data_IF_332131280885
#
_entry.id   IF_332131280885
#
_cell.length_a   1.000
_cell.length_b   1.000
_cell.length_c   1.000
_cell.angle_alpha   90.00
_cell.angle_beta   90.00
_cell.angle_gamma   90.00
#
_symmetry.space_group_name_H-M   'P 1'
#
loop_
_entity.id
_entity.type
_entity.pdbx_description
1 polymer ?
#
# COMPACT_ATOMS: atom_id res chain seq x y z
N UNK A 1 43.74 35.69 23.29
CA UNK A 1 43.68 33.91 22.94
C UNK A 1 43.15 33.28 24.22
N UNK A 2 42.06 32.80 23.93
CA UNK A 2 41.22 31.97 24.64
C UNK A 2 41.89 30.16 24.52
N UNK A 3 42.65 29.96 25.08
CA UNK A 3 42.43 28.46 24.22
C UNK A 3 42.19 27.75 24.92
N UNK A 4 41.05 26.67 24.09
CA UNK A 4 39.95 25.87 24.00
C UNK A 4 40.65 24.69 24.62
N UNK A 5 40.16 24.31 26.04
CA UNK A 5 40.79 22.92 26.58
C UNK A 5 39.62 21.85 26.18
N UNK A 6 40.62 21.05 24.68
CA UNK A 6 39.64 20.21 24.19
C UNK A 6 39.65 18.94 25.36
N UNK A 7 38.34 18.87 26.37
CA UNK A 7 37.75 17.70 26.87
C UNK A 7 37.38 17.12 26.00
N UNK A 8 37.45 15.57 26.63
CA UNK A 8 36.73 14.43 26.08
C UNK A 8 35.69 14.59 25.72
N UNK A 9 34.67 15.61 26.73
CA UNK A 9 33.21 15.75 26.55
C UNK A 9 33.55 16.92 25.87
N UNK A 10 33.95 18.05 25.54
CA UNK A 10 34.24 18.91 24.21
C UNK A 10 33.91 17.92 22.73
N UNK A 11 34.71 17.22 22.96
CA UNK A 11 34.98 16.70 21.51
C UNK A 11 33.72 15.63 21.49
N UNK A 12 33.27 14.91 22.17
CA UNK A 12 32.18 14.16 21.76
C UNK A 12 30.79 14.99 22.00
N UNK A 13 30.69 16.16 22.25
CA UNK A 13 29.77 17.05 21.99
C UNK A 13 29.63 17.69 20.38
N UNK A 14 30.88 18.10 19.93
CA UNK A 14 30.80 18.38 18.69
C UNK A 14 30.89 17.31 17.69
N UNK A 15 31.15 15.90 18.15
CA UNK A 15 31.24 14.80 17.30
C UNK A 15 29.76 14.44 17.14
N UNK A 16 28.65 14.53 17.87
CA UNK A 16 27.10 14.52 18.42
C UNK A 16 26.30 15.33 17.69
N UNK A 17 27.02 16.92 17.27
CA UNK A 17 26.36 18.04 16.76
C UNK A 17 26.77 17.42 15.46
N UNK A 18 28.29 17.22 14.88
CA UNK A 18 27.94 16.66 13.10
C UNK A 18 27.78 15.59 12.66
N UNK A 19 27.38 14.36 13.93
CA UNK A 19 26.55 13.43 13.51
C UNK A 19 24.78 13.81 13.22
N UNK A 20 24.55 14.64 14.18
CA UNK A 20 23.15 15.19 14.10
C UNK A 20 22.35 16.23 12.56
N UNK A 21 23.88 17.00 12.08
CA UNK A 21 23.79 17.93 11.09
C UNK A 21 23.82 16.97 9.67
N UNK A 22 25.00 15.94 9.80
CA UNK A 22 24.47 14.65 9.11
C UNK A 22 23.27 14.13 8.91
N UNK A 23 22.47 13.22 9.85
CA UNK A 23 21.47 12.92 9.89
C UNK A 23 20.06 14.30 9.61
N UNK A 24 20.40 15.02 9.65
CA UNK A 24 18.84 16.19 9.00
C UNK A 24 19.79 16.26 7.59
N UNK A 25 20.98 16.81 6.97
CA UNK A 25 20.96 16.13 5.44
C UNK A 25 20.28 15.42 5.13
N UNK A 26 20.81 13.95 5.54
CA UNK A 26 20.29 12.57 4.90
C UNK A 26 18.83 12.55 5.04
N UNK A 27 18.38 13.45 5.56
CA UNK A 27 16.80 13.02 6.05
C UNK A 27 16.37 14.03 5.03
N UNK A 28 16.47 15.07 4.95
CA UNK A 28 16.26 16.09 3.88
C UNK A 28 16.38 15.75 2.41
N UNK A 29 17.60 14.81 2.24
CA UNK A 29 17.57 14.31 0.70
C UNK A 29 16.91 13.41 0.47
N UNK A 30 16.32 12.57 1.75
CA UNK A 30 14.83 11.58 1.52
C UNK A 30 13.75 12.24 1.07
N UNK A 31 12.85 13.64 1.33
CA UNK A 31 11.91 14.32 1.12
C UNK A 31 12.17 15.41 0.17
N UNK A 32 13.24 15.66 -0.35
CA UNK A 32 13.91 15.93 -1.66
C UNK A 32 14.77 15.47 -2.41
N UNK A 33 14.41 14.31 -2.79
CA UNK A 33 15.22 13.28 -4.20
C UNK A 33 15.57 14.21 -5.57
N UNK A 34 16.51 14.39 -5.43
CA UNK A 34 17.38 15.44 -7.08
C UNK A 34 17.10 14.66 -8.09
N UNK A 35 15.96 15.29 -8.71
CA UNK A 35 15.15 14.76 -9.85
C UNK A 35 17.11 14.16 -11.23
N UNK A 36 16.66 13.24 -12.22
CA UNK A 36 17.51 13.03 -12.66
C UNK A 36 18.10 14.09 -13.81
N UNK A 37 19.54 14.64 -13.79
CA UNK A 37 19.90 15.87 -14.79
C UNK A 37 20.08 15.37 -16.18
N UNK A 38 19.49 16.53 -16.77
CA UNK A 38 19.38 16.10 -18.63
C UNK A 38 21.40 15.97 -19.03
N UNK A 39 22.49 16.39 -18.36
CA UNK A 39 23.29 15.67 -18.73
C UNK A 39 24.01 14.80 -18.14
N UNK A 40 23.46 14.22 -17.52
CA UNK A 40 24.16 12.60 -17.03
C UNK A 40 23.62 10.92 -18.02
N UNK A 41 24.46 10.57 -18.31
CA UNK A 41 23.98 9.06 -18.77
C UNK A 41 22.42 8.36 -18.62
N UNK A 42 21.90 9.03 -19.36
CA UNK A 42 20.51 7.87 -19.47
C UNK A 42 20.60 6.90 -18.64
N UNK A 43 21.69 5.98 -18.81
CA UNK A 43 21.74 4.58 -17.71
C UNK A 43 22.18 4.63 -16.67
N UNK A 44 22.28 5.94 -16.13
CA UNK A 44 22.21 6.05 -14.36
C UNK A 44 20.90 6.40 -13.63
N UNK A 45 19.78 6.61 -14.97
CA UNK A 45 18.64 7.63 -14.22
C UNK A 45 17.43 6.12 -14.82
N UNK A 46 16.62 6.07 -13.96
CA UNK A 46 15.48 5.70 -13.68
C UNK A 46 14.27 6.51 -14.46
N UNK A 47 13.13 5.52 -15.53
CA UNK A 47 12.52 6.42 -16.35
C UNK A 47 10.94 5.89 -16.07
N UNK A 48 9.97 6.18 -15.36
CA UNK A 48 8.84 5.63 -15.22
C UNK A 48 8.26 5.08 -17.19
N UNK A 49 7.13 4.03 -16.84
CA UNK A 49 6.78 3.29 -17.47
C UNK A 49 5.48 3.97 -18.60
N UNK A 50 4.85 4.55 -17.17
CA UNK A 50 3.97 5.38 -17.54
C UNK A 50 4.02 6.92 -17.61
N UNK A 51 3.84 7.79 -18.66
CA UNK A 51 4.36 9.21 -18.80
C UNK A 51 2.91 9.42 -19.39
N UNK A 52 2.64 10.87 -18.75
CA UNK A 52 1.23 11.73 -19.60
C UNK A 52 1.76 12.07 -21.08
N UNK A 53 0.47 11.91 -22.16
CA UNK A 53 1.03 12.60 -23.57
C UNK A 53 0.86 14.06 -23.57
N UNK A 54 1.80 14.78 -24.79
CA UNK A 54 1.82 16.06 -24.79
C UNK A 54 0.80 16.85 -24.16
N UNK A 55 -0.36 15.96 -24.28
CA UNK A 55 -1.49 17.53 -24.18
C UNK A 55 -2.06 16.80 -22.48
N UNK A 56 -0.89 16.07 -21.40
CA UNK A 56 -1.17 16.20 -20.21
C UNK A 56 -2.47 14.88 -20.45
N UNK A 57 -2.72 13.96 -20.92
CA UNK A 57 -3.16 12.60 -20.84
C UNK A 57 -3.00 11.51 -20.34
N UNK A 58 -3.69 10.88 -19.54
CA UNK A 58 -2.76 9.40 -18.81
C UNK A 58 -3.56 8.37 -20.11
N UNK A 59 -2.24 7.70 -20.30
CA UNK A 59 -2.33 6.66 -21.03
C UNK A 59 -3.67 5.52 -20.29
N UNK A 60 -4.31 4.47 -20.63
CA UNK A 60 -5.42 4.34 -19.84
C UNK A 60 -4.51 2.84 -19.28
N UNK A 61 -4.69 2.73 -17.78
CA UNK A 61 -4.72 1.35 -17.25
C UNK A 61 -5.05 0.50 -16.94
N UNK A 62 -5.21 -0.86 -17.02
CA UNK A 62 -6.26 -1.90 -16.09
C UNK A 62 -6.01 -2.54 -14.87
N UNK A 63 -6.78 -2.35 -13.80
CA UNK A 63 -6.93 -2.86 -12.72
C UNK A 63 -8.02 -3.75 -12.27
N UNK A 64 -7.52 -4.90 -12.32
CA UNK A 64 -8.06 -5.95 -11.70
C UNK A 64 -7.94 -5.90 -9.96
N UNK A 65 -9.09 -6.78 -9.46
CA UNK A 65 -9.18 -7.06 -7.88
C UNK A 65 -9.65 -8.16 -7.76
N UNK A 66 -8.80 -9.22 -7.28
CA UNK A 66 -9.18 -10.51 -6.70
C UNK A 66 -9.21 -10.97 -5.60
N UNK A 67 -9.88 -11.90 -4.59
CA UNK A 67 -9.78 -12.03 -3.62
C UNK A 67 -9.57 -13.86 -3.55
N UNK A 68 -8.85 -14.31 -2.25
CA UNK A 68 -8.37 -15.43 -2.26
C UNK A 68 -8.44 -15.73 -0.46
N UNK A 69 -8.19 -16.82 -0.25
CA UNK A 69 -8.33 -17.26 1.10
C UNK A 69 -6.10 -17.50 1.72
N UNK A 70 -5.40 -16.93 1.14
CA UNK A 70 -3.81 -17.19 0.79
C UNK A 70 -3.46 -15.70 0.58
N UNK A 71 -2.34 -15.31 1.10
CA UNK A 71 -1.07 -14.06 1.28
C UNK A 71 -0.90 -14.31 -0.54
N UNK A 72 -0.63 -15.17 -0.84
CA UNK A 72 0.02 -15.49 -2.29
C UNK A 72 -1.04 -15.69 -3.32
N UNK A 73 -1.15 -14.84 -4.59
CA UNK A 73 -2.57 -15.21 -5.48
C UNK A 73 -2.14 -16.75 -6.05
N UNK A 74 -3.15 -17.02 -6.28
CA UNK A 74 -3.29 -18.72 -7.01
C UNK A 74 -4.72 -18.35 -7.95
N UNK A 75 -4.05 -20.06 -8.80
CA UNK A 75 -5.63 -20.24 -9.66
C UNK A 75 -6.91 -20.30 -8.55
N UNK A 76 -7.07 -20.39 -7.42
CA UNK A 76 -8.07 -20.28 -6.86
C UNK A 76 -8.73 -18.88 -6.26
N UNK A 77 -7.81 -17.64 -6.82
CA UNK A 77 -8.54 -16.69 -6.37
C UNK A 77 -9.12 -15.89 -7.07
N UNK A 78 -10.67 -15.70 -6.79
CA UNK A 78 -11.78 -15.36 -7.70
C UNK A 78 -11.45 -13.44 -8.04
N UNK A 79 -11.87 -13.30 -9.19
CA UNK A 79 -12.07 -12.07 -9.98
C UNK A 79 -12.65 -11.39 -9.06
N UNK A 80 -13.31 -10.18 -8.67
CA UNK A 80 -14.15 -9.72 -8.15
C UNK A 80 -14.57 -7.84 -9.17
N UNK A 81 -13.32 -7.70 -9.13
CA UNK A 81 -13.55 -6.18 -9.85
C UNK A 81 -12.34 -6.25 -10.48
N UNK A 82 -13.24 -5.73 -12.03
CA UNK A 82 -12.27 -5.33 -13.18
C UNK A 82 -12.84 -4.13 -14.24
N UNK A 83 -11.82 -2.77 -13.99
CA UNK A 83 -11.58 -1.98 -14.63
C UNK A 83 -10.75 -1.93 -15.65
N UNK A 84 -10.75 -1.87 -16.99
CA UNK A 84 -9.87 -1.68 -18.38
C UNK A 84 -9.19 -0.28 -18.24
N UNK A 85 -9.69 0.88 -18.21
CA UNK A 85 -9.67 2.29 -18.52
C UNK A 85 -9.55 2.92 -17.37
N UNK A 86 -8.89 3.17 -16.88
CA UNK A 86 -8.85 3.41 -15.18
C UNK A 86 -7.27 4.71 -15.78
N UNK A 87 -7.67 5.91 -14.83
CA UNK A 87 -7.02 7.11 -15.32
C UNK A 87 -6.28 7.50 -14.18
N UNK A 88 -5.32 7.74 -14.48
CA UNK A 88 -4.10 7.48 -13.05
C UNK A 88 -4.41 8.81 -12.28
N UNK A 89 -5.00 10.19 -12.90
CA UNK A 89 -5.30 11.53 -12.51
C UNK A 89 -6.52 11.36 -12.17
N UNK A 90 -7.22 10.62 -12.09
CA UNK A 90 -8.86 10.74 -12.06
C UNK A 90 -9.36 10.06 -10.30
N UNK A 91 -9.80 10.43 -9.76
CA UNK A 91 -10.51 9.41 -8.31
C UNK A 91 -11.70 9.15 -9.16
N UNK A 92 -11.93 7.76 -8.18
CA UNK A 92 -12.88 6.68 -9.28
C UNK A 92 -13.13 6.19 -7.38
N UNK A 93 -14.79 6.06 -7.52
CA UNK A 93 -15.02 5.00 -6.18
C UNK A 93 -16.53 4.36 -6.77
N UNK A 94 -16.15 2.72 -6.45
CA UNK A 94 -17.20 1.94 -6.92
C UNK A 94 -17.78 0.89 -6.16
N UNK A 95 -18.78 0.23 -5.71
CA UNK A 95 -18.95 -0.72 -4.97
C UNK A 95 -19.13 -1.85 -5.51
N UNK A 96 -19.01 -3.08 -4.93
CA UNK A 96 -19.38 -4.22 -5.61
C UNK A 96 -19.38 -5.32 -4.55
N UNK A 97 -20.46 -6.03 -5.50
CA UNK A 97 -21.40 -7.39 -4.37
C UNK A 97 -20.59 -8.63 -4.21
N UNK A 98 -19.65 -9.36 -3.02
CA UNK A 98 -18.86 -10.14 -2.95
C UNK A 98 -19.74 -11.19 -2.15
N UNK A 99 -19.06 -12.48 -2.97
CA UNK A 99 -20.26 -13.60 -2.34
C UNK A 99 -18.65 -14.19 -1.23
N UNK A 100 -19.03 -13.87 -0.10
CA UNK A 100 -17.54 -14.68 0.54
C UNK A 100 -17.44 -16.45 0.10
N UNK A 101 -16.15 -16.68 0.18
CA UNK A 101 -15.81 -18.47 0.13
C UNK A 101 -16.18 -18.56 1.32
N UNK A 102 -16.81 -20.45 1.20
CA UNK A 102 -16.94 -20.84 2.76
C UNK A 102 -15.90 -21.26 3.20
N UNK A 103 -14.48 -21.24 2.77
CA UNK A 103 -13.60 -21.61 4.30
C UNK A 103 -13.65 -19.91 4.89
N UNK A 104 -13.62 -18.70 4.17
CA UNK A 104 -13.79 -17.35 4.64
C UNK A 104 -14.33 -17.49 5.71
N UNK A 105 -15.70 -17.94 5.17
CA UNK A 105 -16.87 -17.72 6.91
C UNK A 105 -16.63 -18.63 7.73
N UNK A 106 -15.67 -19.55 7.80
CA UNK A 106 -15.39 -20.34 8.94
C UNK A 106 -13.92 -20.01 9.32
N UNK A 107 -13.23 -19.84 8.92
CA UNK A 107 -11.51 -19.50 9.01
C UNK A 107 -11.37 -18.18 9.11
N UNK A 108 -12.56 -17.13 8.75
CA UNK A 108 -12.24 -15.74 9.05
C UNK A 108 -11.26 -14.92 8.25
N UNK A 109 -10.43 -15.75 7.43
CA UNK A 109 -9.26 -14.89 6.74
C UNK A 109 -9.68 -14.67 5.08
N UNK A 110 -9.40 -13.70 4.72
CA UNK A 110 -9.92 -12.99 3.26
C UNK A 110 -8.73 -12.19 2.79
N UNK A 111 -7.88 -12.03 1.76
CA UNK A 111 -6.90 -11.69 1.35
C UNK A 111 -7.23 -10.93 -0.18
N UNK A 112 -7.11 -9.66 -0.32
CA UNK A 112 -7.25 -9.20 -1.36
C UNK A 112 -6.13 -9.17 -2.03
N UNK A 113 -5.87 -9.07 -3.11
CA UNK A 113 -4.82 -8.80 -4.71
C UNK A 113 -5.33 -7.71 -5.19
N UNK A 114 -4.68 -6.11 -5.16
CA UNK A 114 -4.82 -5.72 -6.46
C UNK A 114 -3.91 -5.79 -7.55
N UNK A 115 -4.01 -5.72 -9.15
CA UNK A 115 -3.11 -5.96 -9.62
C UNK A 115 -3.40 -4.56 -10.54
N UNK A 116 -2.54 -4.05 -10.82
CA UNK A 116 -2.31 -2.69 -12.19
C UNK A 116 -1.44 -3.62 -13.45
N UNK A 117 -2.51 -3.81 -14.56
CA UNK A 117 -2.08 -3.78 -15.93
C UNK A 117 -1.43 -2.59 -16.43
N UNK A 118 -0.63 -2.65 -17.52
CA UNK A 118 -0.93 -1.76 -19.14
C UNK A 118 -1.27 -1.92 -20.10
N UNK A 119 -1.60 -1.28 -20.30
CA UNK A 119 -3.10 -1.36 -21.44
C UNK A 119 -2.38 -2.17 -22.47
N UNK A 120 -1.81 -2.55 -22.91
CA UNK A 120 -0.80 -3.79 -24.09
C UNK A 120 -1.22 -5.25 -23.36
N UNK A 121 -1.52 -5.37 -22.00
CA UNK A 121 -1.37 -6.85 -21.25
C UNK A 121 -3.02 -7.90 -21.56
N UNK A 122 -3.16 -8.24 -22.22
CA UNK A 122 -3.85 -9.22 -22.42
C UNK A 122 -4.10 -10.33 -21.06
N UNK A 123 -4.02 -9.67 -19.81
CA UNK A 123 -3.86 -10.79 -18.91
C UNK A 123 -5.17 -11.41 -18.41
N UNK A 124 -5.20 -12.57 -18.59
CA UNK A 124 -6.50 -13.96 -18.25
C UNK A 124 -6.40 -14.28 -17.08
N UNK A 125 -5.24 -14.83 -16.59
CA UNK A 125 -5.27 -15.58 -15.31
C UNK A 125 -4.24 -14.83 -14.13
N UNK A 126 -4.56 -15.06 -12.78
CA UNK A 126 -3.85 -14.46 -11.95
C UNK A 126 -2.34 -14.56 -11.81
N UNK A 127 -2.26 -15.95 -12.28
CA UNK A 127 -0.65 -16.67 -11.78
C UNK A 127 0.32 -16.19 -12.92
N UNK A 128 0.09 -15.37 -13.64
CA UNK A 128 0.69 -14.52 -13.96
C UNK A 128 1.45 -13.31 -13.55
N UNK A 129 0.45 -12.82 -12.61
CA UNK A 129 0.25 -11.69 -10.96
C UNK A 129 1.40 -11.89 -10.38
N UNK A 130 2.12 -12.60 -10.14
CA UNK A 130 3.59 -12.85 -9.57
C UNK A 130 4.50 -12.13 -9.87
N UNK A 131 4.67 -12.19 -11.45
CA UNK A 131 5.77 -11.21 -12.11
C UNK A 131 5.62 -10.31 -11.86
N UNK A 132 3.95 -9.81 -11.56
CA UNK A 132 3.56 -8.01 -12.24
C UNK A 132 3.26 -7.06 -10.67
N UNK A 133 2.96 -6.23 -11.07
CA UNK A 133 2.79 -5.27 -10.17
C UNK A 133 1.42 -5.62 -9.12
N UNK A 134 1.69 -6.42 -8.30
CA UNK A 134 0.27 -7.22 -7.25
C UNK A 134 0.80 -6.61 -6.05
N UNK A 135 -0.24 -5.70 -5.07
CA UNK A 135 -0.20 -5.82 -3.83
C UNK A 135 -1.66 -6.56 -3.53
N UNK A 136 -0.94 -6.68 -2.15
CA UNK A 136 -1.99 -7.86 -1.14
C UNK A 136 -2.12 -6.94 -0.36
N UNK A 137 -3.22 -7.32 0.41
CA UNK A 137 -3.91 -6.99 1.98
C UNK A 137 -4.19 -8.19 2.85
N UNK A 138 -4.84 -7.89 3.57
CA UNK A 138 -5.62 -8.54 4.64
C UNK A 138 -6.68 -7.74 4.85
N UNK A 139 -7.76 -8.70 4.12
CA UNK A 139 -9.18 -7.83 4.63
C UNK A 139 -9.73 -8.06 5.57
N UNK A 140 -9.65 -9.17 6.51
CA UNK A 140 -9.83 -10.16 7.40
C UNK A 140 -9.33 -9.25 8.79
N UNK A 141 -10.38 -8.42 9.75
CA UNK A 141 -9.74 -8.50 10.93
C UNK A 141 -10.59 -9.25 12.41
N UNK A 142 -9.94 -9.40 13.43
CA UNK A 142 -10.18 -10.26 14.53
C UNK A 142 -10.56 -9.09 15.92
N UNK A 143 -11.52 -8.64 16.13
CA UNK A 143 -12.15 -7.58 17.16
C UNK A 143 -12.83 -8.26 17.97
N UNK A 144 -13.35 -7.54 19.09
CA UNK A 144 -14.20 -7.59 20.22
C UNK A 144 -15.39 -6.75 19.64
N UNK A 145 -16.59 -7.01 19.05
CA UNK A 145 -17.67 -6.09 19.02
C UNK A 145 -17.84 -5.35 19.56
N UNK A 146 -17.57 -3.96 19.23
CA UNK A 146 -17.87 -2.48 20.09
C UNK A 146 -19.01 -2.39 20.72
N UNK A 147 -20.35 -3.06 20.53
CA UNK A 147 -21.76 -3.40 21.15
C UNK A 147 -21.11 -3.71 22.60
N UNK A 148 -20.12 -4.67 22.78
CA UNK A 148 -19.77 -5.29 23.91
C UNK A 148 -18.52 -4.66 24.81
N UNK A 149 -17.94 -3.85 24.07
CA UNK A 149 -16.60 -2.95 24.66
C UNK A 149 -17.16 -1.68 25.26
N UNK A 150 -18.04 -1.03 24.61
CA UNK A 150 -18.95 0.11 24.94
C UNK A 150 -19.59 -0.35 26.46
N UNK A 151 -20.01 -1.59 26.84
CA UNK A 151 -20.56 -1.83 28.24
C UNK A 151 -19.46 -2.20 29.67
N UNK A 152 -18.23 -2.37 29.06
CA UNK A 152 -17.08 -2.46 30.03
C UNK A 152 -16.87 -0.14 30.61
N UNK A 153 -17.46 0.24 29.93
CA UNK A 153 -16.84 1.38 30.04
C UNK A 153 -18.23 1.91 31.49
N UNK A 154 -19.17 1.44 31.20
CA UNK A 154 -20.73 1.62 31.96
C UNK A 154 -21.19 0.74 32.72
N UNK A 155 -20.62 -0.15 33.40
CA UNK A 155 -20.93 -0.55 34.59
C UNK A 155 -20.64 0.22 35.90
N UNK A 156 -20.75 1.18 35.94
CA UNK A 156 -21.00 1.77 37.70
C UNK A 156 -22.36 1.61 37.75
N UNK A 157 -23.24 0.52 37.87
CA UNK A 157 -24.66 0.18 38.79
C UNK A 157 -25.42 -0.64 38.43
N UNK A 158 -25.31 -2.14 38.66
CA UNK A 158 -26.35 -2.71 39.35
C UNK A 158 -27.15 -3.84 38.03
N UNK A 159 -26.66 -5.12 37.86
CA UNK A 159 -27.48 -6.52 38.42
C UNK A 159 -28.49 -6.41 37.59
N UNK A 160 -28.27 -7.10 36.42
CA UNK A 160 -28.62 -8.38 35.77
C UNK A 160 -27.63 -8.97 35.04
N UNK A 161 -27.62 -10.46 34.51
CA UNK A 161 -26.53 -11.21 34.19
C UNK A 161 -27.57 -11.09 32.84
N UNK A 162 -26.58 -10.73 31.66
CA UNK A 162 -26.67 -11.04 30.41
C UNK A 162 -26.30 -12.74 30.14
N UNK A 163 -26.98 -13.20 29.55
CA UNK A 163 -25.79 -14.15 29.45
C UNK A 163 -24.63 -13.94 28.68
N UNK A 164 -23.60 -14.96 28.59
CA UNK A 164 -22.34 -15.17 28.38
C UNK A 164 -22.69 -15.34 26.61
N UNK A 165 -23.19 -14.26 26.44
CA UNK A 165 -22.60 -14.25 24.73
C UNK A 165 -20.66 -14.20 25.06
N UNK A 166 -20.57 -15.01 24.69
CA UNK A 166 -19.02 -15.12 24.10
C UNK A 166 -18.21 -14.09 23.99
N UNK A 167 -17.33 -13.51 24.69
CA UNK A 167 -16.67 -12.74 25.01
C UNK A 167 -15.03 -13.10 23.88
N UNK A 168 -15.86 -13.65 22.85
CA UNK A 168 -14.53 -14.41 21.79
C UNK A 168 -14.22 -13.02 20.51
N UNK A 169 -13.55 -12.94 20.25
CA UNK A 169 -12.95 -12.08 19.24
C UNK A 169 -13.94 -12.65 17.98
N UNK A 170 -14.49 -11.87 16.88
CA UNK A 170 -14.96 -12.39 15.96
C UNK A 170 -14.90 -11.77 14.64
N UNK A 171 -14.68 -12.46 13.81
CA UNK A 171 -14.43 -11.87 12.40
C UNK A 171 -14.89 -10.74 11.74
N UNK A 172 -14.35 -9.95 12.15
CA UNK A 172 -14.76 -8.59 10.63
C UNK A 172 -14.15 -8.82 9.24
N UNK A 173 -14.75 -8.40 8.28
CA UNK A 173 -14.26 -8.24 6.96
C UNK A 173 -14.27 -6.21 6.70
N UNK A 174 -13.61 -5.82 6.51
CA UNK A 174 -13.26 -4.37 6.13
C UNK A 174 -14.22 -4.83 4.42
N UNK A 175 -14.65 -3.50 4.20
CA UNK A 175 -15.85 -3.02 3.50
C UNK A 175 -15.19 -2.53 2.29
N UNK A 176 -14.35 -1.54 2.97
CA UNK A 176 -13.71 -0.67 1.68
C UNK A 176 -12.06 -1.05 1.47
N UNK A 177 -11.77 -1.08 -0.06
CA UNK A 177 -10.35 -0.95 -0.33
C UNK A 177 -9.52 0.50 -0.82
N UNK A 178 -8.85 0.90 0.13
CA UNK A 178 -7.97 2.27 -0.53
C UNK A 178 -7.09 2.22 -1.39
N UNK A 179 -6.87 2.41 -2.76
CA UNK A 179 -5.79 2.13 -3.40
C UNK A 179 -5.24 3.48 -3.97
N UNK A 180 -3.89 3.79 -3.55
CA UNK A 180 -3.35 5.37 -4.20
C UNK A 180 -2.11 4.77 -5.51
N UNK A 181 -2.52 5.40 -6.41
CA UNK A 181 -1.34 5.69 -7.30
C UNK A 181 -0.43 7.01 -7.43
N UNK A 182 0.46 6.90 -7.78
CA UNK A 182 1.29 8.21 -8.18
C UNK A 182 0.87 8.74 -9.75
N UNK A 183 0.96 9.82 -9.63
CA UNK A 183 -0.23 11.09 -10.62
C UNK A 183 1.45 11.57 -11.41
N UNK A 184 2.38 11.50 -10.46
CA UNK A 184 3.88 12.64 -11.12
C UNK A 184 4.99 11.54 -11.95
N UNK A 185 5.21 11.78 -13.12
CA UNK A 185 6.70 10.80 -14.04
C UNK A 185 7.41 11.39 -13.49
N UNK A 186 8.30 11.56 -12.35
CA UNK A 186 9.70 11.36 -11.82
C UNK A 186 10.35 10.87 -12.37
N UNK A 187 11.70 11.53 -12.94
CA UNK A 187 13.16 10.97 -13.80
C UNK A 187 13.90 10.49 -12.17
N UNK A 188 14.47 9.34 -11.78
CA UNK A 188 15.20 9.00 -10.49
C UNK A 188 16.38 8.93 -11.18
N UNK A 189 17.60 9.24 -9.96
CA UNK A 189 19.22 8.72 -10.54
C UNK A 189 18.75 7.67 -9.34
N UNK A 190 19.53 6.18 -10.43
CA UNK A 190 19.44 4.96 -9.72
C UNK A 190 20.40 5.03 -8.27
N UNK A 191 21.16 6.04 -8.20
CA UNK A 191 22.19 5.73 -7.07
C UNK A 191 21.65 6.79 -5.69
N UNK A 192 20.09 7.66 -6.31
CA UNK A 192 19.81 8.50 -5.05
C UNK A 192 18.91 7.77 -4.30
N UNK A 193 18.59 6.05 -5.02
CA UNK A 193 17.38 5.80 -4.43
C UNK A 193 17.87 5.00 -3.17
N UNK A 194 17.25 4.98 -2.26
CA UNK A 194 17.43 4.61 -1.06
C UNK A 194 16.77 3.19 -1.46
N UNK A 195 17.86 1.98 -0.73
CA UNK A 195 17.63 1.00 -0.34
C UNK A 195 15.74 0.47 -0.22
N UNK A 196 15.64 0.75 0.55
CA UNK A 196 14.33 0.75 1.22
C UNK A 196 12.83 1.34 -0.04
N UNK A 197 13.12 1.69 -0.50
CA UNK A 197 12.54 2.15 -1.89
C UNK A 197 12.66 1.44 -3.46
N UNK A 198 13.76 1.06 -3.50
CA UNK A 198 14.20 -0.03 -4.23
C UNK A 198 13.14 -1.24 -4.61
N UNK A 199 13.07 -1.46 -3.12
CA UNK A 199 12.06 -2.89 -2.85
C UNK A 199 10.98 -3.08 -3.48
N UNK A 200 10.28 -1.74 -2.93
CA UNK A 200 8.82 -1.76 -3.76
C UNK A 200 8.76 -1.40 -5.33
N UNK A 201 10.16 -0.82 -5.81
CA UNK A 201 9.69 -0.38 -7.00
C UNK A 201 9.88 -1.54 -8.13
N UNK A 202 8.94 -1.98 -8.91
CA UNK A 202 9.49 -3.11 -9.81
C UNK A 202 10.45 -2.21 -11.10
N UNK A 203 11.70 -2.58 -11.09
CA UNK A 203 12.15 -1.65 -12.57
C UNK A 203 12.40 -3.10 -13.63
N UNK A 204 12.29 -2.68 -14.90
CA UNK A 204 12.61 -2.87 -16.33
C UNK A 204 13.53 -2.75 -16.84
N UNK A 205 14.39 -3.50 -17.21
CA UNK A 205 15.58 -3.03 -17.75
C UNK A 205 15.63 -3.27 -20.05
N UNK A 206 15.44 -1.96 -20.43
CA UNK A 206 15.31 -2.02 -21.95
C UNK A 206 16.25 -1.37 -22.57
N UNK A 207 17.27 -2.12 -23.32
CA UNK A 207 17.97 -1.40 -24.13
C UNK A 207 18.96 -0.56 -23.21
N UNK A 208 19.42 -1.44 -22.28
CA UNK A 208 20.24 -0.53 -21.22
C UNK A 208 19.57 0.74 -20.57
N UNK A 209 18.09 0.80 -20.80
CA UNK A 209 17.44 2.03 -19.89
C UNK A 209 16.72 1.23 -19.06
N UNK A 210 16.86 1.96 -17.34
CA UNK A 210 15.94 1.69 -16.56
C UNK A 210 14.94 1.88 -16.69
N UNK A 211 13.67 1.26 -16.88
CA UNK A 211 11.97 1.83 -16.18
C UNK A 211 11.60 1.37 -15.30
N UNK A 212 10.97 2.35 -14.25
CA UNK A 212 10.04 1.94 -13.14
C UNK A 212 8.64 1.80 -13.42
N UNK A 213 8.15 0.79 -13.10
CA UNK A 213 6.39 0.08 -13.20
C UNK A 213 6.09 1.48 -12.12
N UNK A 214 4.76 1.68 -12.31
CA UNK A 214 3.93 2.69 -11.41
C UNK A 214 3.48 2.43 -10.44
N UNK A 215 3.94 3.34 -9.48
CA UNK A 215 4.24 3.28 -8.11
C UNK A 215 2.69 2.76 -7.89
N UNK A 216 2.19 2.29 -7.52
CA UNK A 216 0.45 1.89 -6.39
C UNK A 216 0.61 1.17 -4.99
N UNK A 217 -0.09 1.32 -3.90
CA UNK A 217 0.06 1.08 -3.01
C UNK A 217 -1.99 0.72 -1.92
N UNK A 218 -1.74 0.04 -1.59
CA UNK A 218 -2.87 -0.26 -0.82
C UNK A 218 -3.14 0.64 0.74
N UNK A 219 -3.97 1.67 0.61
CA UNK A 219 -3.57 2.52 2.12
C UNK A 219 -4.13 1.96 3.13
N UNK A 220 -3.60 1.02 3.58
CA UNK A 220 -3.66 0.51 5.15
C UNK A 220 -3.79 1.61 6.13
N UNK A 221 -3.80 2.76 5.85
CA UNK A 221 -3.77 3.55 7.03
C UNK A 221 -5.16 4.59 6.97
N UNK A 222 -5.82 4.66 5.58
CA UNK A 222 -6.92 5.35 5.39
C UNK A 222 -7.95 4.17 5.64
N UNK A 223 -7.89 2.98 6.38
CA UNK A 223 -8.82 2.00 7.36
C UNK A 223 -9.59 2.39 8.61
N UNK A 224 -10.44 2.87 8.34
CA UNK A 224 -11.58 2.76 9.82
C UNK A 224 -12.02 1.91 10.39
N UNK A 225 -12.42 2.27 11.97
CA UNK A 225 -12.58 0.28 12.55
C UNK A 225 -14.29 0.38 12.35
N UNK A 226 -15.35 1.79 11.61
CA UNK A 226 -16.31 1.68 11.45
C UNK A 226 -16.76 1.28 10.16
N UNK A 227 -15.60 0.62 9.60
CA UNK A 227 -15.92 0.43 8.10
C UNK A 227 -15.95 -1.58 8.32
N UNK A 228 -15.82 -1.92 9.39
CA UNK A 228 -15.49 -3.43 9.54
C UNK A 228 -17.06 -3.66 9.82
N UNK A 229 -17.38 -4.74 8.95
CA UNK A 229 -18.35 -5.35 8.68
C UNK A 229 -18.13 -7.09 9.43
N UNK A 230 -19.25 -7.48 10.36
CA UNK A 230 -19.37 -8.87 10.79
C UNK A 230 -19.75 -9.65 9.50
N UNK A 231 -18.61 -10.75 9.78
CA UNK A 231 -18.91 -11.84 8.64
C UNK A 231 -20.40 -12.39 8.18
N UNK A 232 -21.20 -11.71 7.22
CA UNK A 232 -22.44 -12.30 7.13
C UNK A 232 -22.94 -12.63 5.58
N UNK A 233 -23.60 -13.12 4.99
CA UNK A 233 -23.75 -13.76 3.97
C UNK A 233 -23.30 -13.71 2.52
N UNK A 234 -23.83 -11.95 2.64
CA UNK A 234 -23.41 -11.28 1.59
C UNK A 234 -22.52 -9.83 1.84
N UNK A 235 -21.30 -9.10 1.39
CA UNK A 235 -20.95 -8.18 1.52
C UNK A 235 -21.13 -7.37 0.51
N UNK A 236 -20.81 -6.01 0.70
CA UNK A 236 -20.63 -4.87 -0.56
C UNK A 236 -18.97 -4.30 -0.02
N UNK A 237 -18.41 -4.62 -1.49
CA UNK A 237 -16.85 -3.76 -1.00
C UNK A 237 -17.13 -2.41 -1.24
N UNK A 238 -16.39 -1.32 -1.22
CA UNK A 238 -16.30 0.03 -1.90
C UNK A 238 -15.05 -0.28 -2.07
N UNK A 239 -14.26 0.09 -3.59
CA UNK A 239 -12.95 0.51 -3.98
C UNK A 239 -13.20 1.97 -3.92
#
# INVERSE_FOLDING_TARGET
MAGIKFGLTTISVVIFALYIGNSFHTLYNVFHPKLCDPNINRKDCVFPQLEPDKNGNWPPVGLRIFISDSPYPSSSSRQIFKKDDLKVNEEFEQTVEVKLPAKSRRNGTLWAHAVLLSTDDRFKEIEDAETRITRTTLLTVYQIPEAEAFKLVSDEKETKMPVKKSRRPVSHLRSTLFISIVDQPLILPIKNLPSEVIQHIQMEIREGIHYYSPLFHIDEMSYRIKDLVEVSFVLCLCF
#
